data_IF_679850887243
#
_entry.id   IF_679850887243
#
_cell.length_a   1.000
_cell.length_b   1.000
_cell.length_c   1.000
_cell.angle_alpha   90.00
_cell.angle_beta   90.00
_cell.angle_gamma   90.00
#
_symmetry.space_group_name_H-M   'P 1'
#
loop_
_entity.id
_entity.type
_entity.pdbx_description
1 polymer ?
#
# COMPACT_ATOMS: atom_id res chain seq x y z
N UNK A 1 71.10 19.80 22.64
CA UNK A 1 70.35 18.88 21.89
C UNK A 1 69.70 18.93 20.49
N UNK A 2 70.09 18.98 19.85
CA UNK A 2 69.36 19.05 18.46
C UNK A 2 68.41 17.97 17.98
N UNK A 3 66.95 18.08 18.01
CA UNK A 3 66.29 17.02 17.49
C UNK A 3 66.55 17.10 16.08
N UNK A 4 66.44 15.91 15.26
CA UNK A 4 66.75 16.06 13.76
C UNK A 4 65.11 15.62 13.36
N UNK A 5 64.68 16.08 12.61
CA UNK A 5 63.39 16.66 12.22
C UNK A 5 63.49 14.92 11.24
N UNK A 6 62.44 14.01 11.32
CA UNK A 6 61.95 13.00 10.72
C UNK A 6 61.11 12.98 9.57
N UNK A 7 61.59 12.72 8.16
CA UNK A 7 60.02 12.89 7.18
C UNK A 7 59.55 11.71 7.19
N UNK A 8 58.20 11.77 6.83
CA UNK A 8 57.75 9.93 6.95
C UNK A 8 57.14 9.95 5.24
N UNK A 9 57.34 8.67 4.43
CA UNK A 9 56.76 8.42 3.11
C UNK A 9 55.36 8.07 3.04
N UNK A 10 54.41 8.61 2.92
CA UNK A 10 53.22 7.93 2.83
C UNK A 10 52.62 6.81 2.32
N UNK A 11 53.51 6.36 1.03
CA UNK A 11 53.27 5.26 0.31
C UNK A 11 53.67 4.10 0.92
N UNK A 12 55.55 4.35 1.91
CA UNK A 12 56.06 2.53 2.14
C UNK A 12 55.81 3.03 3.65
N UNK A 13 55.52 4.01 4.41
CA UNK A 13 55.54 4.19 5.37
C UNK A 13 56.89 4.44 6.57
N UNK A 14 57.88 4.28 5.57
CA UNK A 14 59.01 4.15 6.27
C UNK A 14 59.19 5.82 6.75
N UNK A 15 60.29 6.41 8.07
CA UNK A 15 60.70 7.12 7.68
C UNK A 15 61.90 7.31 7.86
N UNK A 16 62.73 8.91 7.35
CA UNK A 16 63.67 8.91 6.92
C UNK A 16 64.28 10.63 7.62
N UNK A 17 65.56 10.67 7.98
CA UNK A 17 66.36 12.11 8.39
C UNK A 17 66.07 12.75 7.42
N UNK A 18 65.32 14.13 7.52
CA UNK A 18 65.17 15.23 6.60
C UNK A 18 66.37 15.86 6.22
N UNK A 19 67.32 15.86 6.83
CA UNK A 19 68.86 16.12 6.32
C UNK A 19 69.47 15.44 5.45
N UNK A 20 69.32 14.42 5.09
CA UNK A 20 69.37 13.71 4.14
C UNK A 20 68.50 13.24 3.08
N UNK A 21 67.52 13.25 3.24
CA UNK A 21 66.70 12.66 2.23
C UNK A 21 65.47 13.32 1.59
N UNK A 22 65.26 14.19 0.43
CA UNK A 22 64.48 15.13 -0.19
C UNK A 22 63.38 14.23 -0.69
N UNK A 23 63.13 12.95 -0.94
CA UNK A 23 62.57 11.91 -1.98
C UNK A 23 62.30 10.24 -1.18
N UNK A 24 61.79 9.62 -1.18
CA UNK A 24 61.97 8.12 -0.56
C UNK A 24 62.57 7.64 -1.52
N UNK A 25 63.67 6.71 -1.06
CA UNK A 25 64.94 5.99 -1.57
C UNK A 25 64.13 4.62 -2.41
N UNK A 26 62.71 4.23 -1.94
CA UNK A 26 62.35 3.27 -2.11
C UNK A 26 60.88 3.60 -3.22
N UNK A 27 60.31 4.99 -3.29
CA UNK A 27 59.38 4.93 -3.88
C UNK A 27 59.51 6.08 -4.80
N UNK A 28 60.57 7.21 -4.63
CA UNK A 28 61.02 8.50 -5.53
C UNK A 28 60.30 9.21 -5.54
N UNK A 29 59.22 9.07 -4.42
CA UNK A 29 58.29 10.43 -4.57
C UNK A 29 58.85 11.67 -3.00
N UNK A 30 58.41 12.85 -3.27
CA UNK A 30 58.96 13.96 -1.82
C UNK A 30 58.35 13.49 -1.05
N UNK A 31 59.29 13.38 0.00
CA UNK A 31 59.25 13.21 1.38
C UNK A 31 58.60 14.86 1.98
N UNK A 32 57.40 14.41 2.44
CA UNK A 32 57.05 15.75 2.72
C UNK A 32 56.43 15.91 4.46
N UNK A 33 56.88 17.39 4.55
CA UNK A 33 57.08 17.28 6.27
C UNK A 33 55.37 16.86 6.82
N UNK A 34 55.03 15.83 7.39
CA UNK A 34 54.34 15.71 7.98
C UNK A 34 53.72 16.66 9.64
N UNK A 35 53.31 17.47 9.29
CA UNK A 35 53.15 18.59 9.86
C UNK A 35 51.42 18.34 9.96
N UNK A 36 51.07 17.07 9.04
CA UNK A 36 49.78 16.46 9.95
C UNK A 36 49.57 15.69 11.06
N UNK A 37 49.83 16.84 12.02
CA UNK A 37 49.28 16.17 13.72
C UNK A 37 48.47 17.02 13.84
N UNK A 38 47.53 16.19 13.74
CA UNK A 38 46.06 17.29 14.32
C UNK A 38 45.92 16.21 16.00
N UNK A 39 46.20 16.91 16.54
CA UNK A 39 45.86 16.67 18.30
C UNK A 39 45.02 17.96 18.59
N UNK A 40 43.55 16.94 18.41
CA UNK A 40 42.43 17.48 18.76
C UNK A 40 42.06 17.32 20.30
N UNK A 41 42.44 18.25 21.65
CA UNK A 41 42.46 18.46 22.64
C UNK A 41 40.71 18.66 22.74
N UNK A 42 39.61 17.36 22.92
CA UNK A 42 38.45 17.83 23.26
C UNK A 42 38.22 18.18 24.55
N UNK A 43 37.72 19.25 24.98
CA UNK A 43 37.17 19.99 26.15
C UNK A 43 35.76 19.70 26.16
N UNK A 44 34.35 19.35 27.01
CA UNK A 44 33.35 19.63 26.97
C UNK A 44 32.54 18.03 26.62
N UNK A 45 31.23 18.18 27.20
CA UNK A 45 30.70 16.70 27.20
C UNK A 45 29.62 17.14 25.76
N UNK A 46 29.71 16.72 24.69
CA UNK A 46 28.95 16.56 23.87
C UNK A 46 29.48 17.06 22.35
N UNK A 47 30.69 17.64 22.13
CA UNK A 47 31.38 18.09 20.57
C UNK A 47 31.49 16.90 19.47
N UNK A 48 30.60 16.92 18.74
CA UNK A 48 31.45 16.27 17.46
C UNK A 48 32.13 16.90 16.45
N UNK A 49 33.42 16.89 16.90
CA UNK A 49 34.59 17.09 15.63
C UNK A 49 34.43 16.69 14.00
N UNK A 50 33.97 17.15 13.29
CA UNK A 50 34.12 16.37 12.11
C UNK A 50 35.24 17.40 11.06
N UNK A 51 36.06 16.83 10.80
CA UNK A 51 37.43 17.44 10.45
C UNK A 51 37.37 16.36 8.70
N UNK A 52 37.35 17.68 7.75
CA UNK A 52 37.28 17.17 6.20
C UNK A 52 38.72 17.60 5.53
N UNK A 53 38.94 16.98 5.02
CA UNK A 53 40.40 17.36 4.57
C UNK A 53 39.86 16.71 2.98
N UNK A 54 40.60 17.67 2.22
CA UNK A 54 40.67 17.89 0.30
C UNK A 54 39.77 18.77 0.04
N UNK A 55 40.00 18.74 -1.26
CA UNK A 55 39.34 19.98 -2.25
C UNK A 55 37.46 19.60 -2.38
N UNK A 56 36.65 19.50 -1.58
CA UNK A 56 35.15 19.25 -1.35
C UNK A 56 34.36 20.54 -1.91
N UNK A 57 34.80 20.49 -3.49
CA UNK A 57 33.01 20.82 -4.05
C UNK A 57 31.51 20.19 -3.80
N UNK A 58 31.32 21.02 -2.46
CA UNK A 58 30.28 20.36 -2.25
C UNK A 58 29.57 21.30 -0.91
N UNK A 59 28.36 20.95 -1.08
CA UNK A 59 27.87 21.29 0.99
C UNK A 59 27.84 19.82 1.89
N UNK A 60 28.86 20.04 2.66
CA UNK A 60 28.73 18.89 3.59
C UNK A 60 27.05 19.23 4.53
N UNK A 61 26.21 17.86 4.36
CA UNK A 61 24.58 18.15 4.84
C UNK A 61 25.24 17.24 6.47
N UNK A 62 25.20 17.89 7.45
CA UNK A 62 25.15 16.52 9.23
C UNK A 62 23.53 16.95 9.34
N UNK A 63 23.10 15.61 9.59
CA UNK A 63 21.50 15.82 9.62
C UNK A 63 20.62 16.07 8.26
N UNK A 64 21.01 15.38 7.16
CA UNK A 64 20.45 15.69 5.92
C UNK A 64 18.37 15.34 6.68
N UNK A 65 17.92 16.50 6.18
CA UNK A 65 16.62 16.13 7.01
C UNK A 65 16.16 15.12 5.93
N UNK A 66 15.89 14.14 6.09
CA UNK A 66 15.26 12.71 5.18
C UNK A 66 14.07 13.67 4.33
N UNK A 67 14.30 13.19 2.75
CA UNK A 67 13.46 13.58 1.83
C UNK A 67 11.88 13.05 2.24
N UNK A 68 10.97 13.90 2.45
CA UNK A 68 9.82 13.65 2.78
C UNK A 68 8.83 12.53 1.57
N UNK A 69 8.57 11.45 2.32
CA UNK A 69 8.27 10.01 1.60
C UNK A 69 7.65 10.47 0.55
N UNK A 70 7.63 10.36 -1.13
CA UNK A 70 7.17 10.66 -1.78
C UNK A 70 5.65 9.40 -1.16
N UNK A 71 4.13 10.37 -1.26
CA UNK A 71 3.22 9.87 -0.99
C UNK A 71 2.75 8.99 -2.38
N UNK A 72 2.08 7.96 -2.06
CA UNK A 72 1.63 6.97 -3.26
C UNK A 72 0.63 7.71 -3.66
N UNK A 73 0.27 8.48 -4.92
CA UNK A 73 -0.98 8.87 -5.15
C UNK A 73 -1.63 7.72 -5.90
N UNK A 74 -2.96 7.55 -5.25
CA UNK A 74 -4.06 6.50 -5.79
C UNK A 74 -5.36 7.29 -6.05
N UNK A 75 -5.96 6.50 -7.28
CA UNK A 75 -6.92 7.34 -7.58
C UNK A 75 -8.41 6.40 -8.48
N UNK A 76 -9.30 6.57 -8.58
CA UNK A 76 -10.35 5.88 -9.00
C UNK A 76 -9.88 6.27 -10.72
N UNK A 77 -9.45 5.53 -11.60
CA UNK A 77 -8.94 5.64 -12.94
C UNK A 77 -10.46 5.41 -13.73
N UNK A 78 -11.47 4.44 -13.45
CA UNK A 78 -13.04 4.11 -14.34
C UNK A 78 -13.98 4.19 -13.12
N UNK A 79 -14.80 4.65 -13.17
CA UNK A 79 -15.83 5.04 -12.67
C UNK A 79 -17.52 4.65 -13.29
N UNK A 80 -17.69 3.72 -13.46
CA UNK A 80 -18.97 2.91 -14.06
C UNK A 80 -20.29 2.60 -13.51
N UNK A 81 -21.58 3.60 -13.59
CA UNK A 81 -22.56 3.49 -12.51
C UNK A 81 -23.05 1.52 -12.60
N UNK A 82 -23.95 0.99 -12.37
CA UNK A 82 -24.44 0.20 -12.31
C UNK A 82 -25.67 0.65 -12.19
N UNK A 83 -26.22 0.25 -14.13
CA UNK A 83 -27.30 0.70 -14.05
C UNK A 83 -28.34 -0.70 -14.36
N UNK A 84 -29.62 -0.75 -14.55
CA UNK A 84 -30.57 -1.45 -15.44
C UNK A 84 -31.81 -0.31 -16.14
N UNK A 85 -31.91 -0.60 -17.32
CA UNK A 85 -32.77 0.44 -18.07
C UNK A 85 -32.17 1.45 -17.44
N UNK A 86 -31.40 1.91 -17.74
CA UNK A 86 -30.74 3.75 -17.13
C UNK A 86 -31.64 4.04 -15.49
N UNK A 87 -31.76 3.19 -14.55
CA UNK A 87 -31.91 3.65 -13.78
C UNK A 87 -30.84 2.98 -12.49
N UNK A 88 -29.90 3.92 -11.57
CA UNK A 88 -29.13 3.07 -10.84
C UNK A 88 -29.70 2.68 -10.01
N UNK A 89 -28.72 0.83 -10.07
CA UNK A 89 -29.34 -0.02 -8.86
C UNK A 89 -28.84 0.33 -8.00
N UNK A 90 -29.66 0.31 -6.64
CA UNK A 90 -29.78 0.69 -5.36
C UNK A 90 -29.40 -0.61 -4.52
N UNK A 91 -28.45 -0.60 -3.46
CA UNK A 91 -28.37 -2.15 -2.71
C UNK A 91 -29.56 -2.29 -1.94
N UNK A 92 -30.54 -1.29 -1.92
CA UNK A 92 -31.31 -1.56 -1.12
C UNK A 92 -32.53 -2.95 -1.79
N UNK A 93 -32.72 -2.34 -2.83
CA UNK A 93 -32.87 -3.37 -4.20
C UNK A 93 -32.87 -5.15 -4.19
N UNK A 94 -32.02 -5.28 -3.91
CA UNK A 94 -31.82 -6.62 -3.21
C UNK A 94 -31.90 -7.21 -1.86
N UNK A 95 -32.13 -6.21 -0.67
CA UNK A 95 -32.62 -6.42 0.47
C UNK A 95 -33.65 -6.22 0.85
N UNK A 96 -34.29 -5.77 -0.15
CA UNK A 96 -35.83 -5.10 -0.33
C UNK A 96 -36.50 -6.86 -1.00
N UNK A 97 -36.19 -6.92 -2.07
CA UNK A 97 -36.78 -7.78 -2.60
C UNK A 97 -36.00 -9.61 -2.26
N UNK A 98 -35.10 -9.68 -1.74
CA UNK A 98 -34.76 -10.72 -0.75
C UNK A 98 -35.43 -10.61 0.26
N UNK A 99 -36.12 -9.93 1.05
CA UNK A 99 -36.99 -9.88 2.33
C UNK A 99 -38.32 -10.16 2.08
N UNK A 100 -38.91 -9.99 0.79
CA UNK A 100 -40.58 -10.25 0.58
C UNK A 100 -40.38 -11.23 -0.26
N UNK A 101 -39.59 -11.75 -1.10
CA UNK A 101 -39.45 -13.16 -1.48
C UNK A 101 -39.02 -14.42 0.38
N UNK A 102 -38.51 -13.87 0.94
CA UNK A 102 -38.45 -14.69 2.35
C UNK A 102 -39.74 -14.82 2.91
N UNK A 103 -40.16 -13.59 3.11
CA UNK A 103 -41.62 -13.46 3.91
C UNK A 103 -42.81 -14.03 2.98
N UNK A 104 -42.72 -14.54 1.31
CA UNK A 104 -43.57 -14.57 1.00
C UNK A 104 -43.41 -16.00 0.72
N UNK A 105 -42.37 -17.22 0.55
CA UNK A 105 -41.98 -18.17 1.18
C UNK A 105 -42.09 -18.69 2.11
N UNK A 106 -41.95 -17.94 3.77
CA UNK A 106 -42.79 -18.63 4.58
C UNK A 106 -43.76 -18.76 4.76
N UNK A 107 -44.67 -17.41 4.12
CA UNK A 107 -45.89 -17.86 3.94
C UNK A 107 -46.56 -19.04 3.13
N UNK A 108 -45.82 -19.24 1.95
CA UNK A 108 -45.98 -20.38 0.85
C UNK A 108 -45.80 -21.94 2.01
N UNK A 109 -44.87 -21.69 2.84
CA UNK A 109 -44.50 -23.28 3.64
C UNK A 109 -45.21 -23.52 4.83
N UNK A 110 -46.24 -22.14 5.47
CA UNK A 110 -46.70 -22.41 6.61
C UNK A 110 -48.61 -22.79 5.95
N UNK A 111 -48.68 -22.29 4.63
CA UNK A 111 -50.30 -22.84 3.97
C UNK A 111 -49.83 -23.74 3.97
N UNK A 112 -49.19 -24.82 3.52
CA UNK A 112 -48.85 -26.03 2.76
C UNK A 112 -48.55 -27.41 4.20
N UNK A 113 -47.99 -26.59 5.20
CA UNK A 113 -48.43 -27.28 6.19
C UNK A 113 -49.73 -27.11 7.17
N UNK A 114 -50.80 -25.95 7.23
CA UNK A 114 -51.27 -25.64 7.35
C UNK A 114 -52.82 -27.11 6.73
N UNK A 115 -52.40 -26.85 5.44
CA UNK A 115 -53.40 -28.15 4.98
C UNK A 115 -53.03 -29.48 4.95
N UNK A 116 -51.55 -29.68 5.42
CA UNK A 116 -51.50 -31.13 5.06
C UNK A 116 -51.78 -31.65 6.99
N UNK A 117 -52.01 -30.77 7.94
CA UNK A 117 -53.27 -31.37 8.94
C UNK A 117 -54.45 -31.99 8.49
N UNK A 118 -55.23 -31.45 7.27
CA UNK A 118 -56.57 -32.01 6.55
C UNK A 118 -56.51 -33.18 6.06
N UNK A 119 -55.03 -34.19 5.99
CA UNK A 119 -54.91 -35.31 5.51
C UNK A 119 -55.08 -35.48 3.99
N UNK A 120 -54.49 -34.47 3.73
CA UNK A 120 -54.20 -34.89 1.72
C UNK A 120 -52.68 -34.47 1.90
N UNK A 121 -51.95 -35.62 1.08
CA UNK A 121 -50.87 -35.90 0.95
C UNK A 121 -50.29 -34.37 -0.52
N UNK A 122 -50.26 -33.38 -0.20
CA UNK A 122 -49.82 -32.64 -0.71
C UNK A 122 -48.19 -33.05 -1.10
N UNK A 123 -47.58 -32.83 -2.50
CA UNK A 123 -46.11 -33.84 -2.79
C UNK A 123 -45.50 -32.27 -2.51
N UNK A 124 -44.32 -32.17 -1.58
CA UNK A 124 -43.31 -31.34 -1.18
C UNK A 124 -43.13 -30.39 -2.14
N UNK A 125 -43.10 -29.42 -2.23
CA UNK A 125 -43.12 -28.00 -3.56
C UNK A 125 -41.85 -28.08 -3.69
N UNK A 126 -40.97 -28.64 -4.44
CA UNK A 126 -39.42 -27.91 -4.47
C UNK A 126 -39.69 -26.64 -5.25
N UNK A 127 -39.93 -26.19 -5.72
CA UNK A 127 -40.15 -24.75 -6.11
C UNK A 127 -39.86 -24.02 -5.32
N UNK A 128 -40.73 -23.77 -3.86
CA UNK A 128 -40.70 -22.70 -2.81
C UNK A 128 -39.47 -22.50 -2.80
N UNK A 129 -38.49 -23.86 -2.38
CA UNK A 129 -37.04 -23.89 -1.72
C UNK A 129 -36.03 -23.24 -2.52
N UNK A 130 -36.03 -23.40 -3.71
CA UNK A 130 -35.19 -22.51 -4.66
C UNK A 130 -35.19 -21.46 -4.49
N UNK A 131 -36.74 -20.59 -4.71
CA UNK A 131 -37.01 -19.33 -4.35
C UNK A 131 -36.47 -18.84 -2.83
N UNK A 132 -36.46 -19.59 -1.71
CA UNK A 132 -36.00 -19.37 -0.52
C UNK A 132 -34.69 -19.05 -0.55
N UNK A 133 -34.44 -19.95 -1.25
CA UNK A 133 -32.49 -19.85 -1.55
C UNK A 133 -32.10 -18.44 -2.08
N UNK A 134 -33.21 -18.32 -3.00
CA UNK A 134 -32.45 -17.23 -4.10
C UNK A 134 -32.85 -16.07 -3.28
N UNK A 135 -33.74 -15.66 -2.32
CA UNK A 135 -34.20 -14.48 -1.74
C UNK A 135 -33.01 -14.71 -0.95
N UNK A 136 -32.83 -15.29 0.10
CA UNK A 136 -31.90 -15.65 1.62
C UNK A 136 -30.86 -14.70 0.57
N UNK A 137 -29.97 -15.45 -0.43
CA UNK A 137 -28.39 -14.85 -0.97
C UNK A 137 -29.08 -13.28 -1.58
N UNK A 138 -30.25 -13.02 -2.09
CA UNK A 138 -30.31 -11.52 -2.82
C UNK A 138 -30.36 -10.29 -1.25
N UNK A 139 -31.06 -11.44 -0.22
CA UNK A 139 -31.62 -10.40 1.21
C UNK A 139 -29.43 -10.26 1.80
N UNK A 140 -28.86 -11.55 2.06
CA UNK A 140 -27.80 -11.46 2.39
C UNK A 140 -26.74 -10.42 1.81
N UNK A 141 -26.87 -10.33 0.47
CA UNK A 141 -26.00 -9.75 -0.66
C UNK A 141 -26.13 -8.40 -0.33
N UNK A 142 -27.51 -7.97 -0.10
CA UNK A 142 -27.97 -6.13 0.10
C UNK A 142 -26.88 -5.78 1.36
N UNK A 143 -27.58 -6.65 2.31
CA UNK A 143 -27.17 -6.47 4.31
C UNK A 143 -25.31 -6.30 4.01
N UNK A 144 -24.71 -7.56 2.90
CA UNK A 144 -23.41 -7.64 2.99
C UNK A 144 -22.64 -6.28 2.55
N UNK A 145 -23.11 -6.05 1.30
CA UNK A 145 -22.74 -4.93 0.74
C UNK A 145 -23.27 -3.42 1.55
N UNK A 146 -23.87 -3.14 2.03
CA UNK A 146 -24.42 -2.12 2.71
C UNK A 146 -23.56 -2.34 4.18
N UNK A 147 -23.26 -3.22 4.88
CA UNK A 147 -22.16 -2.89 5.67
C UNK A 147 -20.94 -2.60 5.47
N UNK A 148 -19.87 -3.02 4.29
CA UNK A 148 -19.08 -3.69 3.70
C UNK A 148 -18.31 -2.40 2.94
N UNK A 149 -19.48 -2.15 1.96
CA UNK A 149 -19.98 -0.63 1.13
C UNK A 149 -18.55 -0.58 0.07
N UNK A 150 -17.89 -1.67 -0.17
CA UNK A 150 -16.30 -2.27 -0.94
C UNK A 150 -16.54 -3.76 -0.82
N UNK A 151 -16.34 -4.51 -2.32
CA UNK A 151 -16.54 -5.45 -2.64
C UNK A 151 -15.39 -5.73 -3.52
N UNK A 152 -13.96 -6.30 -3.37
CA UNK A 152 -12.87 -6.45 -4.38
C UNK A 152 -13.16 -7.52 -5.14
N UNK A 153 -13.39 -7.90 -6.86
CA UNK A 153 -13.55 -9.03 -7.35
C UNK A 153 -12.44 -10.04 -7.41
N UNK A 154 -12.34 -10.72 -6.74
CA UNK A 154 -11.17 -12.11 -7.21
C UNK A 154 -10.51 -12.06 -7.70
N UNK A 155 -10.91 -11.84 -9.29
CA UNK A 155 -10.58 -12.24 -10.42
C UNK A 155 -10.07 -11.17 -11.68
N UNK A 156 -10.50 -9.85 -11.12
CA UNK A 156 -10.46 -8.68 -11.75
C UNK A 156 -9.66 -7.37 -11.18
N UNK A 157 -9.25 -6.46 -11.55
CA UNK A 157 -8.16 -5.01 -10.88
C UNK A 157 -9.97 -4.21 -10.62
N UNK A 158 -11.17 -5.15 -10.68
CA UNK A 158 -12.40 -4.03 -10.03
C UNK A 158 -12.96 -4.58 -9.07
N UNK A 159 -13.63 -3.51 -8.30
CA UNK A 159 -14.29 -3.57 -6.79
C UNK A 159 -15.65 -2.65 -7.66
N UNK A 160 -16.74 -2.98 -6.43
CA UNK A 160 -18.07 -2.87 -6.16
C UNK A 160 -17.88 -1.84 -5.38
N UNK A 161 -18.58 -0.49 -5.28
CA UNK A 161 -18.28 0.51 -3.95
C UNK A 161 -19.86 1.08 -4.34
N UNK A 162 -20.56 1.12 -3.12
CA UNK A 162 -21.47 1.59 -2.74
C UNK A 162 -21.69 3.29 -2.51
N UNK A 163 -21.77 4.28 -3.35
CA UNK A 163 -22.59 5.59 -2.54
C UNK A 163 -22.85 5.74 -1.08
N UNK A 164 -22.99 6.62 -0.30
CA UNK A 164 -23.65 7.41 0.54
C UNK A 164 -25.47 7.32 -0.15
N UNK A 165 -25.55 7.74 -1.06
CA UNK A 165 -26.67 7.50 -1.89
C UNK A 165 -27.53 6.01 -1.76
N UNK A 166 -26.57 4.89 -1.49
CA UNK A 166 -26.72 3.52 -2.02
C UNK A 166 -26.92 2.78 -3.03
N UNK A 167 -26.13 4.08 -4.41
CA UNK A 167 -26.23 3.32 -5.43
C UNK A 167 -24.87 2.64 -5.60
N UNK A 168 -25.43 1.67 -6.81
CA UNK A 168 -23.96 0.69 -7.10
C UNK A 168 -23.01 1.32 -8.40
N UNK A 169 -21.45 1.09 -7.55
CA UNK A 169 -20.41 1.22 -8.82
C UNK A 169 -19.57 0.48 -8.67
N UNK A 170 -18.97 0.60 -10.59
CA UNK A 170 -18.07 -0.95 -10.34
C UNK A 170 -16.89 0.67 -10.81
N UNK A 171 -15.93 0.07 -9.66
CA UNK A 171 -14.58 0.93 -10.01
C UNK A 171 -13.34 0.16 -10.32
N UNK A 172 -12.47 1.01 -10.91
CA UNK A 172 -11.22 0.61 -10.88
C UNK A 172 -10.21 1.30 -10.55
N UNK A 173 -9.19 1.25 -9.39
CA UNK A 173 -8.06 2.10 -8.71
C UNK A 173 -7.34 1.92 -9.30
N UNK A 174 -6.51 2.54 -9.53
CA UNK A 174 -5.14 2.94 -9.99
C UNK A 174 -4.04 3.54 -9.76
N UNK A 175 -3.02 3.95 -9.71
CA UNK A 175 -1.88 5.07 -9.31
C UNK A 175 -0.53 4.73 -9.59
N UNK A 176 0.65 5.81 -8.65
CA UNK A 176 1.51 5.40 -9.37
C UNK A 176 2.35 5.35 -8.16
N UNK A 177 3.12 4.05 -8.48
CA UNK A 177 4.09 3.99 -7.74
C UNK A 177 5.74 5.06 -6.98
N UNK A 178 5.31 5.54 -5.50
CA UNK A 178 6.50 6.64 -5.14
C UNK A 178 7.73 6.31 -5.25
N UNK A 179 7.83 4.49 -5.65
CA UNK A 179 9.39 4.35 -5.48
C UNK A 179 9.87 4.18 -6.99
N UNK A 180 8.87 3.92 -7.93
CA UNK A 180 9.61 3.36 -9.28
C UNK A 180 8.69 3.75 -10.34
N UNK A 181 7.96 4.73 -10.21
CA UNK A 181 6.69 5.48 -10.93
C UNK A 181 6.34 4.36 -12.09
N UNK A 182 5.90 3.48 -11.81
CA UNK A 182 5.36 2.00 -11.77
C UNK A 182 3.92 2.49 -11.67
N UNK A 183 3.04 1.60 -12.64
CA UNK A 183 1.50 1.81 -12.32
C UNK A 183 1.04 0.89 -11.10
N UNK A 184 0.44 0.96 -9.86
CA UNK A 184 -0.46 0.28 -9.00
C UNK A 184 -1.18 -0.32 -9.06
N UNK A 185 -1.78 -1.42 -8.99
CA UNK A 185 -2.68 -1.96 -8.63
C UNK A 185 -3.51 -2.53 -7.19
N UNK A 186 -4.96 -2.66 -7.28
CA UNK A 186 -5.00 -2.51 -5.80
C UNK A 186 -5.57 -5.01 -6.14
N UNK A 187 -4.38 -5.23 -5.17
CA UNK A 187 -5.36 -6.60 -5.17
C UNK A 187 -5.51 -7.28 -3.75
N UNK A 188 -6.50 -8.10 -3.86
CA UNK A 188 -6.83 -9.34 -2.51
C UNK A 188 -5.93 -10.28 -2.74
N UNK A 189 -4.75 -10.16 -1.36
CA UNK A 189 -4.16 -11.45 -1.17
C UNK A 189 -3.91 -11.79 0.17
N UNK A 190 -3.78 -13.38 0.53
CA UNK A 190 -3.58 -13.92 1.35
C UNK A 190 -4.32 -15.52 1.98
N UNK A 191 -4.13 -15.62 2.34
CA UNK A 191 -5.17 -17.25 2.47
C UNK A 191 -6.10 -16.90 2.31
N UNK A 192 -7.37 -18.06 2.32
CA UNK A 192 -8.90 -17.68 2.35
C UNK A 192 -9.27 -17.14 3.37
N UNK A 193 -8.67 -17.33 4.66
CA UNK A 193 -9.35 -16.74 6.07
C UNK A 193 -8.87 -15.47 6.54
N UNK A 194 -7.90 -14.94 5.78
CA UNK A 194 -6.78 -13.66 5.93
C UNK A 194 -6.57 -12.90 4.83
N UNK A 195 -7.20 -12.71 4.64
CA UNK A 195 -7.77 -12.26 2.89
C UNK A 195 -7.30 -10.24 2.82
N UNK A 196 -6.37 -9.85 2.77
CA UNK A 196 -5.76 -8.27 3.10
C UNK A 196 -5.83 -7.78 1.71
N UNK A 197 -6.70 -6.49 1.65
CA UNK A 197 -6.46 -5.59 0.18
C UNK A 197 -5.63 -5.06 0.40
N UNK A 198 -4.76 -4.89 -1.10
CA UNK A 198 -3.00 -4.24 -0.53
C UNK A 198 -3.05 -3.63 -1.95
N UNK A 199 -2.22 -2.46 -2.16
CA UNK A 199 -1.92 -1.26 -3.27
C UNK A 199 -0.30 -2.33 -3.54
N UNK A 200 -0.30 -2.92 -4.70
CA UNK A 200 0.68 -3.85 -4.95
C UNK A 200 1.04 -2.70 -6.26
N UNK A 201 2.76 -2.67 -6.56
CA UNK A 201 2.85 -1.82 -7.68
C UNK A 201 3.19 -3.24 -8.76
N UNK A 202 3.18 -3.07 -10.23
CA UNK A 202 2.72 -4.06 -11.41
C UNK A 202 4.49 -4.50 -11.93
N UNK A 203 5.71 -3.30 -11.49
CA UNK A 203 6.65 -4.07 -11.82
C UNK A 203 7.24 -4.60 -10.76
N UNK A 204 7.26 -4.31 -9.43
CA UNK A 204 7.72 -4.66 -7.98
C UNK A 204 7.06 -4.80 -6.88
N UNK A 205 6.06 -6.41 -7.50
CA UNK A 205 4.96 -6.63 -6.79
C UNK A 205 5.49 -6.94 -5.03
N UNK A 206 6.73 -7.72 -4.68
CA UNK A 206 6.83 -8.31 -3.50
C UNK A 206 7.80 -7.04 -2.64
N UNK A 207 8.47 -6.02 -3.06
CA UNK A 207 8.87 -4.81 -2.50
C UNK A 207 7.69 -4.27 -2.23
N UNK A 208 7.13 -3.10 -3.47
CA UNK A 208 6.47 -2.09 -3.14
C UNK A 208 4.65 -2.62 -3.11
N UNK A 209 4.69 -2.87 -2.01
CA UNK A 209 2.79 -3.21 -1.45
C UNK A 209 2.92 -2.34 0.30
N UNK A 210 1.53 -2.06 -0.36
CA UNK A 210 0.93 -1.10 0.85
C UNK A 210 -0.39 -1.94 1.42
N UNK A 211 -0.73 -1.94 2.65
CA UNK A 211 -2.51 -1.82 3.10
C UNK A 211 -2.92 -0.92 2.23
N UNK A 212 -4.15 -1.20 1.71
CA UNK A 212 -5.22 -0.28 1.29
C UNK A 212 -6.28 0.11 1.90
N UNK A 213 -5.88 0.95 2.47
CA UNK A 213 -6.93 2.07 3.49
C UNK A 213 -8.01 2.78 2.55
N UNK A 214 -9.09 2.18 2.47
CA UNK A 214 -10.21 3.10 1.53
C UNK A 214 -10.68 4.29 1.79
N UNK A 215 -10.59 4.62 3.16
CA UNK A 215 -11.02 6.15 3.49
C UNK A 215 -9.93 6.89 3.15
N UNK A 216 -8.80 6.50 2.84
CA UNK A 216 -8.68 7.96 1.87
C UNK A 216 -8.74 8.32 0.54
N UNK A 217 -10.26 7.24 0.12
CA UNK A 217 -10.64 7.71 -0.91
C UNK A 217 -12.32 8.39 -1.11
N UNK A 218 -12.32 9.34 -1.10
CA UNK A 218 -13.81 10.06 -1.05
C UNK A 218 -14.92 9.23 -1.14
N UNK A 219 -15.88 10.27 -1.25
CA UNK A 219 -17.50 8.83 -2.00
C UNK A 219 -16.84 9.02 -3.47
N UNK A 220 -17.72 8.08 -3.88
CA UNK A 220 -17.58 7.38 -5.59
C UNK A 220 -18.58 7.96 -6.46
N UNK A 221 -19.60 8.64 -5.48
CA UNK A 221 -20.43 9.66 -6.56
C UNK A 221 -19.68 11.04 -6.50
N UNK A 222 -19.21 11.49 -5.99
CA UNK A 222 -18.77 12.78 -5.77
C UNK A 222 -17.39 12.82 -6.89
N UNK A 223 -16.88 11.94 -6.88
CA UNK A 223 -15.54 11.14 -8.00
C UNK A 223 -15.88 11.23 -9.26
N UNK A 224 -17.45 10.48 -9.66
CA UNK A 224 -18.00 10.21 -10.87
C UNK A 224 -18.61 11.41 -11.75
N UNK A 225 -19.11 12.21 -10.95
CA UNK A 225 -19.39 13.64 -11.19
C UNK A 225 -18.44 14.51 -11.85
N UNK A 226 -17.25 14.69 -11.48
CA UNK A 226 -16.32 15.17 -11.90
C UNK A 226 -15.74 15.10 -13.29
#
# INVERSE_FOLDING_TARGET
>A
MNQSSTLHCHQCSNGYPADKFNHCPVCEIPLDNADFQQSQQFHGNNNQGIQIGGDNQGSVVINPVPPEPKKTLIHREKIKPISIANTPVKHWWFTASGALGLVGNLASILGVWLTLGTGEQSPLPTFPIWFMLLSGFLFIFGVGMWRMRYLSLPFSNQAIEISKDGQLYLTRISGVCSQCDSPVEVRTIGPKEHRITVVQCTNNPQQHRWEFDRTILGDVNEDYLK
#
